data_IF_200430453645
#
_entry.id   IF_200430453645
#
_cell.length_a   1.000
_cell.length_b   1.000
_cell.length_c   1.000
_cell.angle_alpha   90.00
_cell.angle_beta   90.00
_cell.angle_gamma   90.00
#
_symmetry.space_group_name_H-M   'P 1'
#
loop_
_entity.id
_entity.type
_entity.pdbx_description
1 polymer ?
#
# COMPACT_ATOMS: atom_id res chain seq x y z
N UNK A 1 -19.76 -17.28 -69.61
CA UNK A 1 -19.46 -15.40 -69.95
C UNK A 1 -20.55 -15.07 -69.51
N UNK A 2 -20.49 -14.04 -68.36
CA UNK A 2 -21.05 -12.55 -68.10
C UNK A 2 -20.40 -11.70 -67.15
N UNK A 3 -19.87 -11.12 -67.35
CA UNK A 3 -18.81 -10.13 -66.33
C UNK A 3 -20.04 -9.21 -65.54
N UNK A 4 -19.97 -9.38 -64.15
CA UNK A 4 -20.66 -8.36 -63.41
C UNK A 4 -19.85 -6.97 -63.07
N UNK A 5 -20.16 -5.45 -63.01
CA UNK A 5 -19.34 -4.69 -62.83
C UNK A 5 -19.19 -4.18 -61.70
N UNK A 6 -17.89 -3.60 -61.93
CA UNK A 6 -17.00 -3.04 -60.88
C UNK A 6 -18.11 -1.81 -60.58
N UNK A 7 -18.36 -1.88 -59.18
CA UNK A 7 -18.81 -0.74 -58.35
C UNK A 7 -17.74 -0.22 -57.33
N UNK A 8 -17.52 0.77 -57.19
CA UNK A 8 -16.73 1.92 -56.82
C UNK A 8 -16.27 1.70 -55.19
N UNK A 9 -14.76 1.65 -54.80
CA UNK A 9 -14.31 1.25 -53.59
C UNK A 9 -15.51 2.48 -52.68
N UNK A 10 -16.09 2.13 -51.38
CA UNK A 10 -16.10 3.10 -50.47
C UNK A 10 -15.35 3.48 -49.53
N UNK A 11 -15.01 4.46 -49.95
CA UNK A 11 -13.45 5.30 -48.94
C UNK A 11 -13.99 4.97 -47.46
N UNK A 12 -13.10 4.58 -46.57
CA UNK A 12 -13.92 4.34 -45.32
C UNK A 12 -13.75 6.07 -44.60
N UNK A 13 -14.93 5.63 -44.44
CA UNK A 13 -15.62 6.94 -43.64
C UNK A 13 -14.96 6.84 -42.15
N UNK A 14 -14.34 7.59 -42.11
CA UNK A 14 -13.40 8.03 -40.66
C UNK A 14 -14.27 8.09 -38.98
N UNK A 15 -14.50 7.39 -38.09
CA UNK A 15 -15.12 7.36 -37.49
C UNK A 15 -15.28 8.76 -36.70
N UNK A 16 -16.72 9.29 -36.91
CA UNK A 16 -16.69 10.40 -36.28
C UNK A 16 -16.78 9.78 -34.33
N UNK A 17 -15.94 11.31 -33.76
CA UNK A 17 -15.55 11.04 -32.15
C UNK A 17 -17.02 10.95 -31.53
N UNK A 18 -18.07 10.34 -31.56
CA UNK A 18 -19.36 10.37 -30.57
C UNK A 18 -18.56 9.98 -29.52
N UNK A 19 -18.68 10.92 -28.41
CA UNK A 19 -18.77 11.16 -26.90
C UNK A 19 -19.65 10.43 -26.67
N UNK A 20 -19.72 9.36 -25.56
CA UNK A 20 -20.88 8.97 -24.69
C UNK A 20 -20.86 7.34 -23.99
N UNK A 21 -19.77 6.97 -24.03
CA UNK A 21 -19.45 5.43 -23.53
C UNK A 21 -18.61 5.70 -22.39
N UNK A 22 -19.56 5.96 -20.98
CA UNK A 22 -18.73 6.25 -20.03
C UNK A 22 -19.27 4.66 -19.21
N UNK A 23 -18.50 3.49 -19.73
CA UNK A 23 -18.74 2.30 -18.19
C UNK A 23 -16.80 1.68 -18.26
N UNK A 24 -15.86 2.52 -18.29
CA UNK A 24 -14.71 1.74 -17.94
C UNK A 24 -14.62 2.62 -16.33
N UNK A 25 -14.09 1.50 -15.56
CA UNK A 25 -13.10 1.61 -14.47
C UNK A 25 -11.84 2.16 -14.88
N UNK A 26 -12.00 3.77 -15.16
CA UNK A 26 -11.02 4.54 -15.52
C UNK A 26 -9.56 4.18 -14.82
N UNK A 27 -8.59 3.06 -15.86
CA UNK A 27 -7.47 2.97 -15.39
C UNK A 27 -6.30 4.18 -15.76
N UNK A 28 -5.50 4.27 -14.45
CA UNK A 28 -4.63 5.26 -15.34
C UNK A 28 -3.96 4.78 -15.90
N UNK A 29 -2.73 5.33 -16.69
CA UNK A 29 -2.29 5.36 -17.51
C UNK A 29 -0.65 4.47 -16.85
N UNK A 30 -0.46 4.59 -16.10
CA UNK A 30 0.25 3.51 -15.41
C UNK A 30 -0.28 1.93 -15.24
N UNK A 31 -1.75 2.30 -15.04
CA UNK A 31 -2.66 0.53 -14.73
C UNK A 31 -2.70 0.49 -15.83
N UNK A 32 -2.70 1.24 -17.09
CA UNK A 32 -3.03 0.51 -18.40
C UNK A 32 -1.79 -0.08 -18.90
N UNK A 33 -0.60 0.41 -18.63
CA UNK A 33 0.92 0.14 -18.76
C UNK A 33 1.15 -1.12 -18.69
N UNK A 34 0.88 -1.37 -17.10
CA UNK A 34 1.01 -2.19 -16.67
C UNK A 34 -0.26 -3.28 -16.72
N UNK A 35 -0.71 -2.94 -17.54
CA UNK A 35 -2.16 -4.17 -17.78
C UNK A 35 -1.33 -4.89 -19.50
N UNK A 36 -1.00 -3.78 -19.92
CA UNK A 36 -0.55 -3.69 -21.20
C UNK A 36 0.80 -5.04 -21.42
N UNK A 37 2.21 -4.48 -20.72
CA UNK A 37 2.69 -5.19 -20.51
C UNK A 37 2.41 -6.73 -19.72
N UNK A 38 1.85 -7.24 -18.59
CA UNK A 38 0.72 -8.32 -17.97
C UNK A 38 0.55 -8.97 -19.13
N UNK A 39 -0.17 -8.33 -19.56
CA UNK A 39 -0.77 -9.20 -21.70
C UNK A 39 0.36 -9.56 -22.04
N UNK A 40 1.02 -8.62 -22.78
CA UNK A 40 2.09 -9.09 -22.98
C UNK A 40 2.81 -10.62 -23.00
N UNK A 41 3.00 -10.48 -21.37
CA UNK A 41 3.45 -11.44 -20.39
C UNK A 41 2.85 -12.80 -20.95
N UNK A 42 1.65 -12.88 -20.98
CA UNK A 42 0.82 -13.70 -21.29
C UNK A 42 0.40 -14.39 -22.65
N UNK A 43 0.97 -13.41 -23.28
CA UNK A 43 0.75 -13.43 -24.58
C UNK A 43 2.12 -14.83 -25.12
N UNK A 44 3.56 -14.14 -24.67
CA UNK A 44 4.67 -15.00 -25.24
C UNK A 44 4.32 -16.41 -24.34
N UNK A 45 4.21 -16.45 -23.33
CA UNK A 45 3.84 -18.13 -22.70
C UNK A 45 2.70 -18.43 -23.29
N UNK A 46 1.68 -18.28 -24.09
CA UNK A 46 0.20 -18.94 -24.69
C UNK A 46 1.70 -19.05 -25.80
N UNK A 47 2.29 -18.50 -26.85
CA UNK A 47 2.60 -18.87 -27.76
C UNK A 47 3.58 -19.61 -27.77
N UNK A 48 4.86 -19.87 -26.43
CA UNK A 48 5.56 -20.56 -25.96
C UNK A 48 4.85 -22.44 -25.89
N UNK A 49 3.40 -22.17 -25.45
CA UNK A 49 3.07 -23.59 -25.03
C UNK A 49 2.55 -23.60 -26.59
N UNK A 50 2.40 -22.87 -27.37
CA UNK A 50 1.66 -23.90 -28.71
C UNK A 50 2.94 -24.19 -29.49
N UNK A 51 4.34 -23.50 -29.32
CA UNK A 51 4.76 -23.92 -30.28
C UNK A 51 5.57 -25.36 -29.25
N UNK A 52 5.74 -25.37 -28.19
CA UNK A 52 5.63 -27.58 -27.41
C UNK A 52 4.86 -27.94 -27.64
N UNK A 53 3.62 -27.41 -28.22
CA UNK A 53 2.05 -28.36 -28.45
C UNK A 53 2.46 -28.61 -30.04
N UNK A 54 3.07 -27.69 -31.14
CA UNK A 54 3.21 -28.44 -32.40
C UNK A 54 4.37 -29.13 -32.20
N UNK A 55 5.36 -28.98 -31.44
CA UNK A 55 6.90 -30.12 -31.33
C UNK A 55 6.36 -31.41 -30.83
N UNK A 56 4.91 -31.86 -29.93
CA UNK A 56 4.25 -32.85 -29.95
C UNK A 56 4.58 -33.33 -28.25
N UNK A 57 5.40 -32.09 -27.54
CA UNK A 57 5.61 -32.44 -25.95
C UNK A 57 4.19 -32.65 -25.38
N UNK A 58 4.37 -33.81 -24.61
CA UNK A 58 2.90 -33.74 -23.48
C UNK A 58 2.88 -32.49 -22.25
N UNK A 59 1.22 -32.19 -22.39
CA UNK A 59 1.26 -31.37 -21.02
C UNK A 59 2.25 -30.99 -20.09
N UNK A 60 2.33 -32.46 -19.33
CA UNK A 60 3.41 -32.94 -18.30
C UNK A 60 4.81 -32.36 -18.29
N UNK A 61 5.42 -32.38 -19.76
CA UNK A 61 6.48 -31.94 -19.83
C UNK A 61 6.86 -30.46 -20.45
N UNK A 62 5.35 -30.17 -20.92
CA UNK A 62 5.62 -28.67 -21.12
C UNK A 62 5.24 -27.79 -20.20
N UNK A 63 4.56 -28.28 -18.63
CA UNK A 63 4.64 -27.88 -17.66
C UNK A 63 5.76 -27.44 -16.87
N UNK A 64 6.41 -28.46 -17.14
CA UNK A 64 8.09 -28.80 -15.95
C UNK A 64 9.02 -27.96 -16.63
N UNK A 65 8.97 -27.56 -18.18
CA UNK A 65 9.99 -26.79 -19.37
C UNK A 65 9.70 -25.01 -18.66
N UNK A 66 8.12 -25.07 -19.02
CA UNK A 66 8.33 -23.58 -18.78
C UNK A 66 7.87 -22.51 -17.49
N UNK A 67 7.67 -24.27 -16.48
CA UNK A 67 7.82 -23.96 -14.99
C UNK A 67 5.91 -23.78 -14.34
N UNK A 68 5.14 -23.57 -14.91
CA UNK A 68 3.82 -23.76 -15.47
C UNK A 68 3.00 -24.58 -14.94
N UNK A 69 1.76 -24.10 -14.00
CA UNK A 69 0.87 -25.21 -13.72
C UNK A 69 0.20 -25.54 -14.91
N UNK A 70 0.27 -27.18 -14.43
CA UNK A 70 -0.44 -27.91 -15.59
C UNK A 70 -1.99 -27.22 -16.25
N UNK A 71 -2.53 -26.77 -15.33
CA UNK A 71 -4.45 -26.26 -16.14
C UNK A 71 -3.74 -25.28 -16.11
N UNK A 72 -3.27 -24.09 -16.89
CA UNK A 72 -2.53 -23.08 -17.56
C UNK A 72 -2.34 -24.16 -18.58
N UNK A 73 -1.35 -24.93 -18.55
CA UNK A 73 -0.69 -25.02 -20.27
C UNK A 73 -1.80 -25.73 -20.54
N UNK A 74 -2.80 -26.59 -20.05
CA UNK A 74 -3.54 -27.03 -20.59
C UNK A 74 -4.94 -26.20 -21.42
N UNK A 75 -4.81 -24.84 -20.60
CA UNK A 75 -5.96 -23.79 -20.84
C UNK A 75 -5.18 -23.37 -22.08
N UNK A 76 -3.94 -23.29 -22.26
CA UNK A 76 -3.68 -22.57 -23.68
C UNK A 76 -3.03 -22.93 -24.75
N UNK A 77 -2.63 -24.52 -24.50
CA UNK A 77 -2.75 -25.88 -25.33
C UNK A 77 -4.01 -25.93 -26.17
N UNK A 78 -4.84 -26.20 -25.59
CA UNK A 78 -6.30 -25.84 -26.41
C UNK A 78 -6.97 -25.08 -26.75
N UNK A 79 -6.56 -23.93 -26.42
CA UNK A 79 -7.55 -22.65 -27.00
C UNK A 79 -6.73 -22.43 -28.81
N UNK A 80 -7.93 -21.79 -28.93
CA UNK A 80 -7.55 -21.56 -30.12
C UNK A 80 -7.18 -20.26 -30.54
N UNK A 81 -7.19 -19.58 -29.65
CA UNK A 81 -6.60 -18.34 -29.90
C UNK A 81 -6.33 -17.38 -28.48
N UNK A 82 -5.73 -16.78 -27.99
CA UNK A 82 -5.28 -16.33 -26.66
C UNK A 82 -6.11 -16.00 -25.96
N UNK A 83 -6.64 -16.44 -24.71
CA UNK A 83 -8.10 -16.19 -24.11
C UNK A 83 -7.75 -15.55 -23.31
N UNK A 84 -7.91 -13.88 -23.89
CA UNK A 84 -7.97 -12.50 -23.49
C UNK A 84 -8.83 -12.62 -21.98
N UNK A 85 -8.03 -12.12 -21.02
CA UNK A 85 -8.68 -12.04 -19.91
C UNK A 85 -9.99 -11.27 -19.69
N UNK A 86 -11.24 -11.41 -19.58
CA UNK A 86 -12.40 -11.10 -19.36
C UNK A 86 -12.52 -9.75 -18.78
N UNK A 87 -12.87 -8.28 -19.07
CA UNK A 87 -13.07 -7.15 -18.58
C UNK A 87 -14.44 -7.39 -17.78
N UNK A 88 -14.91 -7.39 -16.35
CA UNK A 88 -16.32 -7.50 -15.86
C UNK A 88 -16.16 -5.47 -15.83
N UNK A 89 -17.08 -4.95 -16.31
CA UNK A 89 -17.25 -3.50 -16.42
C UNK A 89 -17.67 -3.42 -14.40
N UNK A 90 -16.85 -2.47 -13.78
CA UNK A 90 -16.95 -2.01 -12.68
C UNK A 90 -18.86 -1.63 -12.77
N UNK A 91 -19.18 -1.95 -11.52
CA UNK A 91 -20.88 -1.27 -11.46
C UNK A 91 -20.51 0.49 -11.95
N UNK A 92 -22.23 0.62 -11.86
CA UNK A 92 -22.26 1.87 -12.36
C UNK A 92 -21.84 3.24 -10.76
N UNK A 93 -20.64 3.61 -11.14
CA UNK A 93 -20.40 4.51 -9.80
C UNK A 93 -21.80 5.78 -9.53
N UNK A 94 -21.98 5.80 -8.05
CA UNK A 94 -23.10 6.54 -7.72
C UNK A 94 -22.56 8.03 -8.12
N UNK A 95 -21.09 8.49 -8.88
CA UNK A 95 -20.18 9.52 -9.32
C UNK A 95 -20.90 9.61 -11.05
N UNK A 96 -21.77 8.86 -11.39
CA UNK A 96 -22.27 8.67 -12.84
C UNK A 96 -22.52 10.00 -13.35
N UNK A 97 -23.91 9.97 -12.53
CA UNK A 97 -24.66 11.03 -12.81
C UNK A 97 -24.12 12.28 -12.82
N UNK A 98 -23.32 12.37 -11.69
CA UNK A 98 -22.49 14.32 -11.40
C UNK A 98 -21.27 14.93 -12.19
N UNK A 99 -20.92 13.45 -13.30
CA UNK A 99 -19.51 13.49 -13.89
C UNK A 99 -20.01 14.56 -14.90
N UNK A 100 -20.54 15.02 -15.28
CA UNK A 100 -20.76 16.13 -16.44
C UNK A 100 -20.89 17.37 -15.36
N UNK A 101 -21.43 17.80 -14.44
CA UNK A 101 -21.23 18.79 -13.79
C UNK A 101 -19.81 18.73 -12.80
N UNK A 102 -19.05 17.60 -12.55
CA UNK A 102 -17.73 17.86 -12.32
C UNK A 102 -16.84 18.48 -13.55
N UNK A 103 -16.97 18.02 -14.34
CA UNK A 103 -16.10 18.30 -15.85
C UNK A 103 -16.18 19.74 -16.04
N UNK A 104 -17.43 20.12 -15.93
CA UNK A 104 -17.67 21.31 -16.35
C UNK A 104 -16.96 22.69 -15.21
N UNK A 105 -17.07 22.20 -13.81
CA UNK A 105 -16.44 22.52 -12.89
C UNK A 105 -15.05 22.78 -12.82
N UNK A 106 -14.58 21.79 -13.21
CA UNK A 106 -13.01 21.13 -13.88
C UNK A 106 -12.30 22.06 -14.21
N UNK A 107 -13.22 22.42 -15.18
CA UNK A 107 -12.72 23.38 -16.74
C UNK A 107 -12.99 24.98 -16.60
N UNK A 108 -13.79 25.03 -15.44
CA UNK A 108 -14.20 26.62 -14.87
C UNK A 108 -12.90 26.73 -13.72
N UNK A 109 -11.69 25.60 -13.67
CA UNK A 109 -10.43 26.11 -12.74
C UNK A 109 -10.77 25.65 -11.10
N UNK A 110 -11.79 25.01 -11.31
CA UNK A 110 -12.34 24.30 -9.66
C UNK A 110 -11.52 23.53 -9.01
N UNK A 111 -10.17 23.35 -8.38
CA UNK A 111 -9.20 22.12 -7.88
C UNK A 111 -9.45 22.06 -6.42
N UNK A 112 -10.80 22.47 -5.82
CA UNK A 112 -11.09 21.67 -4.52
C UNK A 112 -12.04 20.86 -4.79
N UNK A 113 -11.42 20.05 -3.98
CA UNK A 113 -12.74 18.63 -4.27
C UNK A 113 -13.49 18.25 -2.77
N UNK A 114 -13.61 19.35 -1.72
CA UNK A 114 -14.11 19.85 -0.65
C UNK A 114 -15.36 19.97 -1.44
N UNK A 115 -14.85 21.56 -2.17
CA UNK A 115 -16.30 22.50 -2.51
C UNK A 115 -17.12 22.05 -3.61
N UNK A 116 -16.31 21.18 -4.77
CA UNK A 116 -17.36 19.90 -5.23
C UNK A 116 -18.20 19.14 -4.34
N UNK A 117 -17.71 18.72 -3.51
CA UNK A 117 -18.55 17.81 -2.73
C UNK A 117 -19.73 18.48 -2.48
N UNK A 118 -19.61 19.73 -1.54
CA UNK A 118 -20.61 20.31 -0.94
C UNK A 118 -21.79 20.62 -1.66
N UNK A 119 -20.88 21.39 -3.39
CA UNK A 119 -21.87 21.35 -4.50
C UNK A 119 -22.64 20.49 -4.98
N UNK A 120 -21.97 18.86 -4.46
CA UNK A 120 -22.61 17.77 -4.93
C UNK A 120 -23.44 17.21 -4.19
N UNK A 121 -23.52 17.83 -2.87
CA UNK A 121 -24.11 17.49 -1.84
C UNK A 121 -25.66 18.00 -2.23
N UNK A 122 -25.54 19.27 -2.80
CA UNK A 122 -26.65 20.34 -2.76
C UNK A 122 -27.59 19.68 -4.05
N UNK A 123 -27.14 19.08 -4.96
CA UNK A 123 -27.75 18.55 -5.97
C UNK A 123 -28.11 17.12 -5.80
N UNK A 124 -28.07 16.81 -4.18
CA UNK A 124 -28.63 15.06 -3.86
C UNK A 124 -27.47 14.13 -4.33
N UNK A 125 -26.39 14.39 -4.34
CA UNK A 125 -25.12 13.42 -4.54
C UNK A 125 -24.90 12.52 -3.05
N UNK A 126 -25.45 11.20 -3.21
CA UNK A 126 -25.43 10.66 -1.59
C UNK A 126 -23.92 10.08 -1.33
N UNK A 127 -23.29 9.87 -1.45
CA UNK A 127 -21.57 9.93 -2.07
C UNK A 127 -20.70 10.28 -0.88
N UNK A 128 -19.85 9.76 -0.37
CA UNK A 128 -18.44 10.28 0.04
C UNK A 128 -17.83 11.16 -0.30
N UNK A 129 -17.03 11.94 0.21
CA UNK A 129 -16.23 13.19 -0.19
C UNK A 129 -15.22 12.62 -0.80
N UNK A 130 -14.56 11.14 -0.43
CA UNK A 130 -13.15 10.64 -1.03
C UNK A 130 -13.50 10.45 -2.22
N UNK A 131 -14.78 9.60 -2.57
CA UNK A 131 -14.66 9.43 -4.31
C UNK A 131 -14.80 10.81 -5.35
N UNK A 132 -15.05 11.94 -4.64
CA UNK A 132 -15.06 13.47 -5.45
C UNK A 132 -13.55 13.97 -5.33
N UNK A 133 -13.00 13.43 -4.23
CA UNK A 133 -10.82 13.44 -4.05
C UNK A 133 -10.42 12.66 -4.91
N UNK A 134 -11.11 11.27 -4.69
CA UNK A 134 -10.15 10.56 -6.08
C UNK A 134 -10.84 10.70 -7.57
N UNK A 135 -11.74 11.51 -7.98
CA UNK A 135 -11.99 11.64 -9.09
C UNK A 135 -10.94 13.36 -9.86
N UNK A 136 -10.93 14.03 -8.71
CA UNK A 136 -9.98 15.04 -9.01
C UNK A 136 -8.71 14.65 -9.05
N UNK A 137 -8.21 14.44 -8.09
CA UNK A 137 -7.09 13.74 -8.16
C UNK A 137 -6.22 13.42 -9.43
N UNK A 138 -7.35 12.23 -9.94
CA UNK A 138 -6.58 11.25 -11.34
C UNK A 138 -7.12 12.52 -12.46
N UNK A 139 -7.63 13.88 -12.69
CA UNK A 139 -8.17 14.45 -13.38
C UNK A 139 -6.52 15.12 -13.49
N UNK A 140 -5.93 15.73 -12.32
CA UNK A 140 -4.16 16.35 -12.01
C UNK A 140 -3.48 15.95 -12.75
N UNK A 141 -3.62 14.29 -12.63
CA UNK A 141 -2.46 13.78 -13.00
C UNK A 141 -2.70 13.15 -14.62
N UNK A 142 -3.85 13.57 -15.35
CA UNK A 142 -3.87 13.75 -17.19
C UNK A 142 -3.20 15.07 -17.52
N UNK A 143 -3.66 16.03 -16.81
CA UNK A 143 -3.58 17.40 -17.24
C UNK A 143 -2.15 17.93 -16.69
N UNK A 144 -1.01 17.24 -16.17
CA UNK A 144 0.44 17.14 -16.09
C UNK A 144 1.16 16.85 -17.34
N UNK A 145 1.84 17.41 -18.23
CA UNK A 145 2.71 16.44 -18.75
C UNK A 145 3.80 15.71 -18.18
N UNK A 146 2.99 15.08 -17.96
CA UNK A 146 3.68 13.47 -17.41
C UNK A 146 5.16 13.66 -16.99
N UNK A 147 5.39 13.85 -15.81
CA UNK A 147 6.71 13.67 -15.17
C UNK A 147 6.53 12.07 -14.94
N UNK A 148 7.29 11.40 -15.97
CA UNK A 148 7.23 9.90 -16.09
C UNK A 148 7.90 9.42 -14.56
N UNK A 149 7.02 9.23 -13.87
CA UNK A 149 8.04 8.02 -12.74
C UNK A 149 8.84 6.88 -13.64
N UNK A 150 9.90 7.06 -14.40
CA UNK A 150 10.57 6.68 -14.40
C UNK A 150 11.17 5.92 -13.34
N UNK A 151 11.48 4.64 -12.83
CA UNK A 151 12.17 4.05 -12.02
C UNK A 151 13.70 5.15 -11.88
N UNK A 152 13.79 5.45 -10.65
CA UNK A 152 15.22 6.61 -11.05
C UNK A 152 16.08 5.74 -10.60
N UNK A 153 16.32 5.26 -11.47
CA UNK A 153 18.14 4.91 -12.07
C UNK A 153 19.17 6.08 -11.55
N UNK A 154 19.60 6.17 -10.32
CA UNK A 154 19.96 7.21 -10.00
C UNK A 154 21.60 7.23 -10.81
N UNK A 155 20.92 7.80 -12.32
CA UNK A 155 22.20 8.44 -12.84
C UNK A 155 22.92 9.59 -11.97
N UNK A 156 24.15 9.26 -11.33
CA UNK A 156 25.56 9.94 -10.82
C UNK A 156 24.99 11.41 -10.15
N UNK A 157 24.66 11.70 -9.15
CA UNK A 157 24.97 12.59 -8.45
C UNK A 157 26.15 12.24 -7.75
N UNK A 158 27.46 13.14 -7.58
CA UNK A 158 28.78 13.44 -6.85
C UNK A 158 28.68 13.22 -5.44
N UNK A 159 27.49 12.71 -4.56
CA UNK A 159 27.48 12.98 -3.27
C UNK A 159 26.60 11.67 -2.95
N UNK A 160 27.19 10.77 -2.75
CA UNK A 160 26.32 9.31 -2.30
C UNK A 160 26.96 9.36 -0.54
N UNK A 161 25.97 9.29 0.01
CA UNK A 161 26.33 8.99 1.30
C UNK A 161 26.96 7.30 1.18
N UNK A 162 27.38 7.30 2.08
CA UNK A 162 27.95 5.80 2.13
C UNK A 162 27.53 4.65 2.02
N UNK A 163 26.24 5.16 2.57
CA UNK A 163 25.03 3.94 2.81
C UNK A 163 23.58 4.55 2.57
N UNK A 164 22.88 3.89 1.92
CA UNK A 164 21.63 4.27 2.12
C UNK A 164 20.69 4.31 3.29
N UNK A 165 19.55 5.80 2.93
CA UNK A 165 19.09 6.03 4.46
C UNK A 165 18.26 4.75 4.26
N UNK A 166 17.98 4.40 5.95
CA UNK A 166 16.37 3.49 6.16
C UNK A 166 15.63 4.30 6.08
N UNK A 167 14.23 3.58 6.07
CA UNK A 167 13.36 4.02 6.32
C UNK A 167 12.80 4.66 7.75
N UNK A 168 11.89 5.67 8.13
CA UNK A 168 11.50 6.05 9.20
C UNK A 168 11.30 4.97 9.90
N UNK A 169 10.64 3.82 10.14
CA UNK A 169 10.50 2.98 10.96
C UNK A 169 11.78 2.40 11.18
N UNK A 170 12.77 2.11 10.43
CA UNK A 170 14.00 1.08 10.20
C UNK A 170 14.63 2.55 11.05
N UNK A 171 15.20 3.39 10.78
CA UNK A 171 15.30 4.57 11.83
C UNK A 171 15.34 4.42 13.38
N UNK A 172 13.52 4.49 13.10
CA UNK A 172 12.88 4.37 14.77
C UNK A 172 13.43 3.08 15.79
N UNK A 173 13.35 2.16 14.95
CA UNK A 173 14.17 0.97 15.53
C UNK A 173 15.78 0.46 15.56
N UNK A 174 16.41 1.65 14.92
CA UNK A 174 17.76 1.57 15.09
C UNK A 174 18.06 2.45 16.25
N UNK A 175 17.45 3.53 16.45
CA UNK A 175 17.59 4.23 17.72
C UNK A 175 16.91 3.70 19.21
N UNK A 176 16.18 2.69 19.30
CA UNK A 176 15.93 1.92 20.39
C UNK A 176 17.08 0.61 21.14
N UNK A 177 17.60 0.40 19.55
CA UNK A 177 18.33 -1.10 19.83
C UNK A 177 19.28 -0.84 20.61
N UNK A 178 19.71 -2.29 21.43
CA UNK A 178 20.82 -2.02 22.41
C UNK A 178 21.72 -1.82 21.72
N UNK A 179 22.76 -0.69 22.17
CA UNK A 179 24.12 -0.47 21.28
C UNK A 179 25.17 -1.80 21.21
N UNK A 180 25.25 -2.50 21.95
CA UNK A 180 25.69 -3.70 21.45
C UNK A 180 25.42 -4.64 20.20
N UNK A 181 24.32 -4.30 19.85
CA UNK A 181 23.97 -4.84 18.24
C UNK A 181 23.81 -3.99 17.21
N UNK A 182 24.36 -3.24 17.70
CA UNK A 182 24.62 -2.38 16.24
C UNK A 182 25.88 -2.74 15.79
N UNK A 183 25.30 -2.93 14.08
CA UNK A 183 27.27 -3.14 13.34
C UNK A 183 27.49 -1.12 12.90
N UNK A 184 28.68 -1.61 12.55
CA UNK A 184 29.37 -0.51 12.01
C UNK A 184 28.55 0.34 11.03
N UNK A 185 27.83 0.09 9.61
CA UNK A 185 26.96 0.49 8.94
C UNK A 185 25.52 0.99 9.52
N UNK A 186 25.06 0.86 10.82
CA UNK A 186 24.28 1.36 11.89
C UNK A 186 24.76 2.65 12.41
N UNK A 187 25.79 2.33 13.03
CA UNK A 187 26.57 3.58 13.59
C UNK A 187 26.95 4.86 12.12
N UNK A 188 27.48 4.22 11.15
CA UNK A 188 27.45 5.69 10.17
C UNK A 188 26.03 6.63 9.97
N UNK A 189 24.61 5.53 10.09
CA UNK A 189 23.82 5.98 9.88
C UNK A 189 23.05 6.71 10.87
N UNK A 190 23.47 6.71 12.15
CA UNK A 190 23.22 7.11 13.64
C UNK A 190 23.84 8.48 13.63
N UNK A 191 25.09 8.40 13.42
CA UNK A 191 26.06 9.54 13.30
C UNK A 191 25.82 10.59 12.05
N UNK A 192 25.43 10.34 11.22
CA UNK A 192 24.89 11.19 9.81
C UNK A 192 23.41 11.93 10.51
N UNK A 193 22.35 10.92 10.80
CA UNK A 193 21.18 11.23 11.43
C UNK A 193 21.52 12.59 12.81
N UNK A 194 22.30 12.48 13.40
CA UNK A 194 22.43 12.56 14.86
C UNK A 194 23.47 13.75 14.38
N UNK A 195 23.83 14.53 13.03
CA UNK A 195 23.71 15.45 12.90
C UNK A 195 22.91 16.73 13.00
N UNK A 196 21.85 16.54 13.32
CA UNK A 196 21.16 17.67 13.35
C UNK A 196 20.87 17.41 14.93
N UNK A 197 21.07 18.54 15.85
CA UNK A 197 21.07 18.36 17.30
C UNK A 197 19.80 18.43 17.68
N UNK A 198 18.50 18.71 17.20
CA UNK A 198 17.40 17.89 17.68
C UNK A 198 17.51 16.51 17.63
N UNK A 199 17.74 15.98 16.68
CA UNK A 199 17.52 14.41 16.40
C UNK A 199 18.06 13.47 17.29
N UNK A 200 19.71 14.20 17.57
CA UNK A 200 20.71 13.80 18.35
C UNK A 200 20.54 13.53 19.84
N UNK A 201 19.91 14.97 20.05
CA UNK A 201 18.80 15.05 21.81
C UNK A 201 18.16 13.77 22.24
N UNK A 202 16.96 13.48 21.09
CA UNK A 202 16.06 12.78 21.12
C UNK A 202 16.19 11.17 20.81
N UNK A 203 17.58 10.79 20.15
CA UNK A 203 18.53 10.09 20.60
C UNK A 203 18.80 9.25 21.60
N UNK A 204 19.62 10.26 22.64
CA UNK A 204 19.91 10.13 24.09
C UNK A 204 19.20 9.82 24.77
N UNK A 205 17.84 10.31 24.35
CA UNK A 205 16.62 10.42 25.45
C UNK A 205 16.22 9.10 25.14
N UNK A 206 15.79 8.29 23.96
CA UNK A 206 15.03 7.39 23.61
C UNK A 206 16.30 6.55 23.67
N UNK A 207 17.76 5.92 23.87
CA UNK A 207 18.57 5.12 24.24
C UNK A 207 18.80 4.94 25.69
N UNK A 208 18.41 6.12 26.11
CA UNK A 208 18.61 6.09 28.19
C UNK A 208 17.20 5.56 28.39
N UNK A 209 15.87 6.31 28.04
CA UNK A 209 14.75 5.10 28.32
C UNK A 209 14.92 3.83 28.15
N UNK A 210 14.98 3.30 27.04
CA UNK A 210 15.29 2.07 26.66
C UNK A 210 16.26 0.75 27.01
N UNK A 211 17.44 1.65 27.75
CA UNK A 211 18.40 1.15 28.94
C UNK A 211 17.34 1.03 29.92
N UNK A 212 16.82 2.12 30.88
CA UNK A 212 15.95 2.02 31.79
C UNK A 212 14.88 0.98 31.85
N UNK A 213 14.16 0.72 30.96
CA UNK A 213 13.30 -0.01 30.28
C UNK A 213 13.94 -1.27 30.70
N UNK A 214 15.14 -1.74 30.22
CA UNK A 214 15.67 -3.07 30.20
C UNK A 214 16.23 -3.24 31.64
N UNK A 215 16.81 -2.63 32.20
CA UNK A 215 17.25 -2.82 33.29
C UNK A 215 16.72 -2.64 34.38
N UNK A 216 15.28 -2.20 34.67
CA UNK A 216 14.31 -1.73 35.60
C UNK A 216 14.68 -1.07 36.20
N UNK A 217 15.32 0.31 35.80
CA UNK A 217 15.83 1.01 37.02
C UNK A 217 15.09 2.36 37.43
N UNK A 218 13.99 2.39 38.12
CA UNK A 218 12.81 2.84 38.28
C UNK A 218 13.14 4.23 38.79
N UNK A 219 14.16 4.30 39.41
CA UNK A 219 15.24 5.48 39.99
C UNK A 219 15.36 6.35 39.48
N UNK A 220 15.91 6.45 37.81
CA UNK A 220 15.85 7.41 37.09
C UNK A 220 15.05 7.76 36.36
N UNK A 221 14.21 7.23 36.77
CA UNK A 221 12.52 8.14 36.01
C UNK A 221 12.33 9.96 36.08
N UNK A 222 12.29 9.85 37.24
CA UNK A 222 12.30 11.52 37.44
C UNK A 222 13.25 12.49 36.74
N UNK A 223 14.42 12.09 36.87
CA UNK A 223 15.44 13.05 35.76
C UNK A 223 15.26 12.71 34.53
N UNK A 224 14.76 11.55 34.02
CA UNK A 224 14.81 11.28 32.45
C UNK A 224 13.13 12.18 31.97
N UNK A 225 12.35 12.29 32.53
CA UNK A 225 11.26 13.39 32.72
C UNK A 225 11.34 14.68 32.84
N UNK A 226 12.36 14.90 33.45
CA UNK A 226 12.58 16.35 33.54
C UNK A 226 13.29 16.88 32.34
N UNK A 227 14.65 15.72 31.96
CA UNK A 227 15.42 16.21 30.41
C UNK A 227 13.96 15.85 29.26
N UNK A 228 12.67 15.59 29.63
CA UNK A 228 12.15 15.14 28.29
C UNK A 228 11.28 16.70 28.22
N UNK A 229 11.22 17.38 29.10
CA UNK A 229 10.69 18.78 29.37
C UNK A 229 11.29 19.35 29.08
N UNK A 230 12.78 19.65 29.04
CA UNK A 230 13.68 20.81 28.67
C UNK A 230 14.05 20.18 26.89
N UNK A 231 13.30 19.15 26.59
CA UNK A 231 14.13 18.65 25.58
C UNK A 231 13.33 19.89 24.09
N UNK A 232 14.40 20.06 23.22
CA UNK A 232 13.80 20.86 21.90
C UNK A 232 12.54 19.93 20.80
N UNK A 233 12.22 18.58 21.15
CA UNK A 233 11.37 18.19 20.33
C UNK A 233 10.05 18.33 21.28
N UNK A 234 9.25 18.80 20.61
CA UNK A 234 7.38 18.85 21.31
C UNK A 234 7.18 16.91 21.04
N UNK A 235 7.38 16.50 20.66
CA UNK A 235 6.84 15.26 20.59
C UNK A 235 7.16 14.46 21.67
N UNK A 236 8.75 14.74 21.70
CA UNK A 236 9.24 14.19 23.64
C UNK A 236 8.76 14.53 24.41
N UNK A 237 8.66 15.85 24.94
CA UNK A 237 8.21 16.62 26.14
C UNK A 237 6.89 15.93 26.40
N UNK A 238 5.71 16.00 24.78
CA UNK A 238 4.74 15.71 24.92
C UNK A 238 4.14 14.03 25.67
N UNK A 239 5.72 13.17 25.28
CA UNK A 239 5.26 11.81 25.58
C UNK A 239 5.75 11.68 27.07
N UNK A 240 6.91 12.73 27.42
CA UNK A 240 6.87 12.40 28.47
C UNK A 240 5.50 13.01 30.03
N UNK A 241 5.23 13.93 29.28
CA UNK A 241 3.52 14.22 30.11
C UNK A 241 2.74 13.38 30.17
N UNK A 242 2.59 12.19 29.21
CA UNK A 242 1.72 11.20 29.02
C UNK A 242 2.27 10.12 30.51
N UNK A 243 3.44 9.78 30.06
CA UNK A 243 4.58 9.28 31.00
C UNK A 243 4.16 9.33 32.56
N UNK A 244 4.06 10.71 32.45
CA UNK A 244 3.88 11.34 33.84
C UNK A 244 2.57 11.46 33.81
N UNK A 245 1.87 11.04 33.57
CA UNK A 245 -0.06 11.14 33.99
C UNK A 245 -0.04 9.73 34.28
N UNK A 246 0.36 8.53 33.55
CA UNK A 246 0.34 7.25 34.19
C UNK A 246 1.65 6.49 34.87
N UNK A 247 2.56 7.81 36.13
CA UNK A 247 3.46 7.62 36.70
C UNK A 247 3.75 6.35 37.49
N UNK A 248 2.42 6.04 38.17
CA UNK A 248 2.35 4.76 39.01
C UNK A 248 2.24 3.62 38.51
N UNK A 249 1.80 3.50 37.22
CA UNK A 249 1.76 2.19 36.15
C UNK A 249 3.20 2.22 35.38
N UNK A 250 3.76 3.24 35.07
CA UNK A 250 5.20 3.03 34.37
C UNK A 250 6.04 3.20 35.38
N UNK A 251 6.10 3.33 36.28
CA UNK A 251 7.31 3.13 37.99
C UNK A 251 7.25 1.97 38.05
N UNK A 252 5.79 0.72 38.18
CA UNK A 252 5.67 -0.29 38.27
C UNK A 252 6.05 -1.44 37.40
N UNK A 253 5.76 -0.83 36.40
CA UNK A 253 6.40 -1.53 35.07
C UNK A 253 7.60 -1.34 35.38
N UNK A 254 8.76 -0.37 35.86
CA UNK A 254 10.26 -0.21 36.01
C UNK A 254 10.92 -1.03 37.37
N UNK A 255 9.58 -1.46 38.37
CA UNK A 255 10.44 -2.02 39.53
C UNK A 255 10.07 -2.97 39.73
N UNK A 256 9.00 -3.40 38.88
CA UNK A 256 8.18 -4.37 39.59
C UNK A 256 8.60 -6.03 38.24
N UNK A 257 8.65 -7.29 38.61
CA UNK A 257 8.58 -8.35 38.11
C UNK A 257 7.53 -8.81 36.96
N UNK A 258 6.46 -8.45 36.96
CA UNK A 258 5.11 -8.55 36.41
C UNK A 258 4.86 -7.76 35.33
N UNK A 259 4.10 -8.30 34.44
CA UNK A 259 3.73 -7.57 32.79
C UNK A 259 2.16 -8.48 32.90
N UNK A 260 1.31 -7.44 32.02
CA UNK A 260 0.35 -7.82 31.76
C UNK A 260 0.33 -8.25 30.22
N UNK A 261 1.51 -8.83 29.67
CA UNK A 261 1.90 -9.27 28.78
C UNK A 261 1.50 -10.76 28.27
N UNK A 262 1.26 -11.91 29.27
CA UNK A 262 0.77 -12.88 29.85
C UNK A 262 -0.99 -12.90 29.16
N UNK A 263 -1.85 -12.16 29.94
CA UNK A 263 -3.15 -11.86 29.91
C UNK A 263 -3.32 -11.35 29.37
N UNK A 264 -2.77 -10.31 28.20
CA UNK A 264 -2.75 -9.27 26.87
C UNK A 264 -3.13 -10.41 25.91
N UNK A 265 -1.92 -11.22 25.85
CA UNK A 265 -1.62 -12.32 25.09
C UNK A 265 -2.75 -13.33 25.05
N UNK A 266 -3.33 -13.76 26.30
CA UNK A 266 -4.35 -14.66 26.42
C UNK A 266 -6.06 -14.02 25.89
N UNK A 267 -6.14 -12.67 26.02
CA UNK A 267 -6.90 -11.92 25.25
C UNK A 267 -7.33 -11.58 23.93
N UNK A 268 -5.60 -11.67 23.52
CA UNK A 268 -5.79 -11.35 22.00
C UNK A 268 -6.11 -13.05 21.61
N UNK A 269 -5.44 -14.20 22.10
CA UNK A 269 -5.75 -15.07 21.19
C UNK A 269 -7.37 -15.26 21.45
N UNK A 270 -8.08 -15.25 22.81
CA UNK A 270 -9.25 -15.34 22.92
C UNK A 270 -9.94 -14.11 21.82
N UNK A 271 -10.06 -13.04 21.79
CA UNK A 271 -10.51 -12.03 20.34
C UNK A 271 -10.33 -12.66 19.38
N UNK A 272 -9.06 -13.48 18.84
CA UNK A 272 -8.72 -14.16 17.59
C UNK A 272 -9.72 -14.84 16.96
N UNK A 273 -10.02 -16.43 18.10
CA UNK A 273 -11.34 -17.50 17.99
C UNK A 273 -12.44 -16.33 17.99
N UNK A 274 -12.84 -15.32 18.99
CA UNK A 274 -14.38 -15.33 18.32
C UNK A 274 -13.92 -14.58 16.92
N UNK A 275 -13.38 -13.76 16.38
CA UNK A 275 -12.95 -13.03 14.98
C UNK A 275 -13.06 -13.94 14.11
N UNK A 276 -12.34 -15.49 14.30
CA UNK A 276 -12.49 -16.35 13.19
C UNK A 276 -13.52 -17.47 13.09
N UNK A 277 -14.81 -16.89 14.45
CA UNK A 277 -16.20 -17.41 14.41
C UNK A 277 -17.16 -16.26 14.10
N UNK A 278 -16.54 -15.01 13.08
CA UNK A 278 -17.55 -14.25 12.77
C UNK A 278 -18.82 -13.43 14.55
N UNK A 279 -18.14 -13.58 15.38
CA UNK A 279 -18.84 -13.25 16.83
C UNK A 279 -19.79 -14.09 17.01
N UNK A 280 -19.81 -15.11 16.77
CA UNK A 280 -21.05 -16.33 16.61
C UNK A 280 -20.60 -17.21 18.30
N UNK A 281 -19.59 -16.72 18.61
CA UNK A 281 -19.02 -17.57 20.13
C UNK A 281 -19.41 -17.27 21.48
N UNK A 282 -20.66 -18.14 22.00
CA UNK A 282 -21.42 -18.18 22.94
C UNK A 282 -20.48 -19.02 24.15
N UNK A 283 -20.15 -18.38 25.30
CA UNK A 283 -19.07 -18.97 26.59
C UNK A 283 -18.89 -19.96 26.58
N UNK A 284 -19.53 -21.15 26.29
CA UNK A 284 -19.43 -22.27 26.07
C UNK A 284 -18.82 -23.02 25.10
N UNK A 285 -19.16 -22.85 23.70
CA UNK A 285 -18.17 -22.90 22.41
C UNK A 285 -16.66 -21.74 22.23
N UNK A 286 -16.98 -20.69 23.37
CA UNK A 286 -15.58 -20.21 23.78
C UNK A 286 -14.63 -20.66 24.73
N UNK A 287 -14.97 -21.59 25.16
CA UNK A 287 -14.57 -22.67 26.47
C UNK A 287 -13.81 -23.92 25.79
N UNK A 288 -14.86 -24.61 25.11
CA UNK A 288 -14.88 -25.64 24.05
C UNK A 288 -13.31 -25.36 23.50
N UNK A 289 -13.57 -24.13 22.20
CA UNK A 289 -12.48 -24.03 21.42
C UNK A 289 -10.87 -23.41 22.41
N UNK A 290 -11.21 -23.11 23.14
CA UNK A 290 -10.20 -22.33 23.93
C UNK A 290 -9.26 -23.24 25.15
N UNK A 291 -9.74 -24.44 24.65
CA UNK A 291 -9.17 -25.79 26.45
C UNK A 291 -9.04 -26.90 24.92
N UNK A 292 -9.79 -26.74 24.26
CA UNK A 292 -9.47 -28.30 23.49
C UNK A 292 -8.64 -27.91 21.98
N UNK A 293 -8.22 -26.88 22.11
CA UNK A 293 -6.96 -26.78 20.61
C UNK A 293 -7.49 -27.08 19.45
N UNK A 294 -8.55 -26.64 18.45
CA UNK A 294 -8.92 -27.08 17.33
C UNK A 294 -7.74 -26.70 15.88
#
# INVERSE_FOLDING_TARGET
MRKLPVSQADTPTQPTPERLNYVMRDYSKNELEARWAGREKHLDYFNQVQQLRRAGLSISKSSRKLAMNRSTVRRYAYAESFPERVQRPSGRSMLTPYLAYLENRYRQGCRNAQQLWRELGQQGYPGAHNQVTKWLSRRRKEDVPTTQKQPVTNSSVPDRLPFELPTTQQLAWLMVRPVSLLEETDGQILNHVCQEAIIAQVYELVKDFAAMVRTRQAKLLDNWLVRCQTCSAVLLQQFGLHLQQDYAAVRAALSTPWSNGQTEGQVTRVKLIKRQMYGRTKLDLLRQRVLYRW
#
